data_IF_868467860264
#
_entry.id   IF_868467860264
#
_cell.length_a   1.000
_cell.length_b   1.000
_cell.length_c   1.000
_cell.angle_alpha   90.00
_cell.angle_beta   90.00
_cell.angle_gamma   90.00
#
_symmetry.space_group_name_H-M   'P 1'
#
loop_
_entity.id
_entity.type
_entity.pdbx_description
1 polymer ?
#
# COMPACT_ATOMS: atom_id res chain seq x y z
N UNK A 1 23.78 0.03 11.27
CA UNK A 1 23.52 -0.64 9.91
C UNK A 1 22.64 -2.00 10.32
N UNK A 2 21.72 -2.06 10.05
CA UNK A 2 20.83 -3.38 9.87
C UNK A 2 21.17 -4.04 8.21
N UNK A 3 21.08 -5.37 8.37
CA UNK A 3 20.90 -6.14 7.56
C UNK A 3 19.77 -7.24 7.63
N UNK A 4 18.82 -7.26 6.28
CA UNK A 4 18.41 -8.15 6.06
C UNK A 4 18.20 -9.14 4.66
N UNK A 5 18.12 -10.25 5.01
CA UNK A 5 17.66 -10.69 3.47
C UNK A 5 16.46 -11.45 3.60
N UNK A 6 16.03 -11.67 2.65
CA UNK A 6 14.72 -12.48 2.18
C UNK A 6 14.69 -12.89 1.21
N UNK A 7 14.23 -14.35 1.04
CA UNK A 7 13.92 -14.92 -0.07
C UNK A 7 13.04 -15.19 -0.46
N UNK A 8 13.12 -14.63 -1.73
CA UNK A 8 11.47 -14.99 -2.59
C UNK A 8 11.65 -15.41 -4.08
N UNK A 9 11.51 -16.97 -3.87
CA UNK A 9 11.32 -17.79 -5.09
C UNK A 9 12.30 -18.61 -4.68
N UNK A 10 13.38 -18.11 -5.88
CA UNK A 10 14.85 -18.65 -5.84
C UNK A 10 15.79 -17.26 -6.09
N UNK A 11 15.78 -16.49 -5.54
CA UNK A 11 16.57 -15.27 -5.12
C UNK A 11 16.58 -14.73 -3.49
N UNK A 12 17.72 -14.56 -3.27
CA UNK A 12 18.14 -13.48 -2.03
C UNK A 12 18.20 -12.61 -2.54
N UNK A 13 17.38 -11.55 -1.78
CA UNK A 13 17.42 -10.21 -2.14
C UNK A 13 18.16 -10.11 -0.25
N UNK A 14 19.02 -9.67 -0.17
CA UNK A 14 19.71 -8.55 0.98
C UNK A 14 19.82 -6.82 0.93
N UNK A 15 19.08 -6.48 1.47
CA UNK A 15 18.97 -5.18 1.73
C UNK A 15 19.88 -4.64 3.69
N UNK A 16 20.67 -3.98 3.10
CA UNK A 16 21.35 -2.98 4.03
C UNK A 16 20.82 -1.80 3.92
N UNK A 17 20.56 -1.47 5.77
CA UNK A 17 20.15 -0.53 6.21
C UNK A 17 20.43 0.58 7.03
N UNK A 18 20.60 1.78 6.54
CA UNK A 18 21.46 2.68 7.83
C UNK A 18 20.37 3.15 8.98
N UNK A 19 20.95 3.19 9.71
CA UNK A 19 20.44 3.60 10.85
C UNK A 19 19.48 5.23 10.93
N UNK A 20 19.75 5.88 10.06
CA UNK A 20 19.65 7.52 9.46
C UNK A 20 18.34 7.40 8.53
N UNK A 21 18.42 6.22 7.16
CA UNK A 21 17.52 6.36 6.41
C UNK A 21 16.16 4.85 6.64
N UNK A 22 14.71 5.27 6.34
CA UNK A 22 14.11 4.33 6.13
C UNK A 22 13.74 3.26 5.23
N UNK A 23 15.12 3.90 3.96
CA UNK A 23 14.91 3.43 2.95
C UNK A 23 16.60 2.20 2.91
N UNK A 24 16.81 1.26 2.01
CA UNK A 24 17.86 0.29 2.21
C UNK A 24 19.22 1.25 1.61
N UNK A 25 20.18 1.23 2.27
CA UNK A 25 21.04 2.38 0.88
C UNK A 25 21.87 0.81 -0.14
N UNK A 26 21.80 0.30 0.16
CA UNK A 26 22.73 -1.29 -0.41
C UNK A 26 21.23 -2.27 -0.37
N UNK A 27 21.20 -2.69 -1.98
CA UNK A 27 20.36 -4.25 -1.95
C UNK A 27 20.86 -5.07 -3.16
N UNK A 28 21.35 -6.25 -2.68
CA UNK A 28 21.96 -7.64 -3.57
C UNK A 28 20.76 -8.44 -3.81
N UNK A 29 21.13 -8.72 -4.72
CA UNK A 29 19.95 -9.84 -5.33
C UNK A 29 20.87 -11.23 -6.02
N UNK A 30 20.70 -11.84 -5.12
CA UNK A 30 21.80 -13.65 -5.33
C UNK A 30 20.52 -14.32 -5.39
N UNK A 31 20.84 -15.45 -6.42
CA UNK A 31 20.52 -16.90 -6.22
C UNK A 31 20.16 -17.31 -4.66
N UNK A 32 19.01 -17.47 -4.37
CA UNK A 32 19.17 -18.45 -2.91
C UNK A 32 19.56 -19.24 -2.74
N UNK A 33 19.70 -20.27 -1.99
CA UNK A 33 20.54 -21.75 -1.46
C UNK A 33 19.53 -22.56 -2.01
N UNK A 34 20.33 -23.96 -2.79
CA UNK A 34 18.69 -24.59 -3.32
C UNK A 34 18.53 -23.94 -5.03
N UNK A 35 18.46 -22.14 -5.00
CA UNK A 35 17.67 -22.57 -6.25
C UNK A 35 18.19 -22.87 -7.93
N UNK A 36 19.13 -23.77 -7.96
CA UNK A 36 19.92 -24.50 -9.20
C UNK A 36 19.12 -25.55 -9.64
N UNK A 37 17.93 -25.31 -9.28
CA UNK A 37 16.54 -26.62 -9.91
C UNK A 37 15.38 -25.66 -10.18
N UNK A 38 15.34 -24.37 -10.06
CA UNK A 38 14.15 -24.15 -10.58
C UNK A 38 14.01 -23.58 -11.80
N UNK A 39 12.76 -24.31 -11.80
CA UNK A 39 11.89 -24.62 -13.77
C UNK A 39 10.34 -23.63 -13.49
N UNK A 40 10.40 -23.14 -14.59
CA UNK A 40 9.31 -22.01 -15.13
C UNK A 40 8.03 -22.92 -14.90
N UNK A 41 6.98 -22.28 -14.55
CA UNK A 41 5.66 -23.54 -15.31
C UNK A 41 5.68 -24.16 -15.75
N UNK A 42 6.14 -23.92 -16.94
CA UNK A 42 6.84 -25.03 -18.43
C UNK A 42 7.60 -25.91 -18.44
N UNK A 43 8.35 -25.92 -17.04
CA UNK A 43 9.46 -27.27 -17.01
C UNK A 43 10.83 -26.46 -17.35
N UNK A 44 10.87 -25.18 -17.83
CA UNK A 44 11.94 -24.79 -18.32
C UNK A 44 13.18 -24.30 -17.07
N UNK A 45 14.82 -24.63 -17.33
CA UNK A 45 15.03 -24.18 -16.21
C UNK A 45 15.58 -22.77 -16.60
N UNK A 46 15.08 -21.80 -15.52
CA UNK A 46 15.18 -20.58 -14.76
C UNK A 46 16.70 -19.76 -15.13
N UNK A 47 17.05 -19.60 -16.50
CA UNK A 47 18.35 -19.23 -16.65
C UNK A 47 18.83 -18.18 -15.20
N UNK A 48 19.94 -18.09 -14.15
CA UNK A 48 20.35 -17.67 -13.15
C UNK A 48 21.63 -16.54 -13.75
N UNK A 49 21.81 -16.14 -14.51
CA UNK A 49 22.62 -15.53 -15.55
C UNK A 49 22.34 -14.06 -14.94
N UNK A 50 22.72 -13.34 -13.73
CA UNK A 50 22.32 -12.11 -13.73
C UNK A 50 22.79 -11.41 -12.10
N UNK A 51 23.97 -11.50 -11.86
CA UNK A 51 24.18 -11.09 -10.52
C UNK A 51 23.57 -9.08 -10.80
N UNK A 52 22.61 -8.13 -10.68
CA UNK A 52 22.90 -6.83 -11.16
C UNK A 52 23.25 -6.54 -9.29
N UNK A 53 24.18 -6.19 -9.22
CA UNK A 53 24.68 -5.44 -7.95
C UNK A 53 24.11 -3.93 -9.05
N UNK A 54 23.56 -3.33 -8.14
CA UNK A 54 23.37 -1.34 -8.68
C UNK A 54 23.79 -1.23 -6.86
N UNK A 55 25.11 -0.43 -7.49
CA UNK A 55 25.55 0.51 -6.03
C UNK A 55 24.68 1.94 -6.34
N UNK A 56 23.59 1.67 -5.85
CA UNK A 56 22.42 3.01 -5.62
C UNK A 56 23.53 4.48 -4.81
N UNK A 57 24.35 5.05 -5.23
CA UNK A 57 25.17 6.16 -4.94
C UNK A 57 24.54 6.97 -4.50
N UNK A 58 23.42 7.68 -5.33
CA UNK A 58 21.96 8.48 -5.19
C UNK A 58 20.65 8.09 -5.82
N UNK A 59 19.92 7.74 -4.88
CA UNK A 59 18.72 7.63 -5.25
C UNK A 59 17.99 9.21 -4.97
N UNK A 60 17.92 10.36 -5.81
CA UNK A 60 17.17 11.12 -5.80
C UNK A 60 15.69 10.42 -6.02
N UNK A 61 14.94 9.79 -4.93
CA UNK A 61 13.70 10.00 -5.31
C UNK A 61 13.33 11.56 -4.46
N UNK A 62 12.37 11.39 -5.55
CA UNK A 62 11.49 12.90 -5.60
C UNK A 62 10.85 13.22 -3.80
N UNK A 63 11.37 13.74 -2.65
CA UNK A 63 10.63 13.23 -1.42
C UNK A 63 9.75 14.01 -1.72
N UNK A 64 8.15 12.55 -1.31
CA UNK A 64 7.47 13.29 -0.43
C UNK A 64 8.23 13.70 1.04
N UNK A 65 7.81 15.07 1.17
CA UNK A 65 8.36 15.50 2.25
C UNK A 65 7.44 15.03 3.48
N UNK A 66 6.81 14.07 3.69
CA UNK A 66 6.17 13.57 5.00
C UNK A 66 7.27 12.66 5.42
N UNK A 67 8.05 13.51 6.58
CA UNK A 67 8.93 12.54 7.30
C UNK A 67 8.45 11.67 8.03
N UNK A 68 8.79 10.83 8.11
CA UNK A 68 8.41 8.75 8.88
C UNK A 68 7.32 9.30 9.82
N UNK A 69 7.34 10.40 10.46
CA UNK A 69 6.38 10.56 11.71
C UNK A 69 5.27 10.88 10.70
N UNK A 70 5.08 11.90 9.53
CA UNK A 70 3.88 12.34 9.18
C UNK A 70 3.21 11.01 8.17
N UNK A 71 4.25 10.00 7.72
CA UNK A 71 3.74 8.60 7.33
C UNK A 71 2.59 7.79 8.54
N UNK A 72 3.06 8.11 9.40
CA UNK A 72 2.74 7.00 10.92
C UNK A 72 1.24 7.77 11.49
N UNK A 73 1.60 9.05 11.55
CA UNK A 73 0.41 10.03 11.34
C UNK A 73 -0.66 9.64 10.35
N UNK A 74 -0.22 9.74 8.89
CA UNK A 74 -1.61 9.55 8.18
C UNK A 74 -1.78 7.91 7.77
N UNK A 75 -1.34 6.69 8.04
CA UNK A 75 -1.86 6.14 8.91
C UNK A 75 -2.51 5.49 9.67
N UNK A 76 -2.43 6.13 10.44
CA UNK A 76 -3.68 6.62 11.82
C UNK A 76 -4.72 6.78 11.86
N UNK A 77 -4.67 8.53 10.75
CA UNK A 77 -5.93 8.97 10.66
C UNK A 77 -6.48 7.66 9.17
N UNK A 78 -6.14 7.34 8.52
CA UNK A 78 -6.63 6.37 7.40
C UNK A 78 -7.10 5.22 8.40
N UNK A 79 -6.63 4.39 9.11
CA UNK A 79 -6.43 3.90 9.93
C UNK A 79 -8.44 4.59 11.29
N UNK A 80 -8.13 5.73 11.72
CA UNK A 80 -9.22 5.69 12.55
C UNK A 80 -10.69 5.97 11.97
N UNK A 81 -10.36 6.89 10.32
CA UNK A 81 -11.49 7.21 9.35
C UNK A 81 -12.15 6.34 9.17
N UNK A 82 -11.40 4.92 8.75
CA UNK A 82 -12.13 3.44 7.76
C UNK A 82 -12.77 2.82 9.61
N UNK A 83 -12.33 2.52 10.62
CA UNK A 83 -13.00 2.70 12.03
C UNK A 83 -14.33 2.84 12.31
N UNK A 84 -14.34 4.82 12.09
CA UNK A 84 -15.50 5.07 11.91
C UNK A 84 -16.47 4.77 11.07
N UNK A 85 -15.92 5.01 9.78
CA UNK A 85 -16.44 4.11 9.07
C UNK A 85 -17.55 2.76 9.28
N UNK A 86 -16.49 2.13 9.70
CA UNK A 86 -17.07 0.11 9.69
C UNK A 86 -17.92 0.82 10.90
N UNK A 87 -18.07 1.36 11.59
CA UNK A 87 -19.18 1.00 12.84
C UNK A 87 -20.60 1.91 12.19
N UNK A 88 -20.95 2.68 11.33
CA UNK A 88 -22.11 2.21 10.48
C UNK A 88 -22.59 1.61 9.59
N UNK A 89 -21.59 0.70 9.20
CA UNK A 89 -21.65 -0.96 8.60
C UNK A 89 -21.93 -2.17 9.63
N UNK A 90 -21.75 -1.92 10.99
CA UNK A 90 -21.38 -3.15 11.75
C UNK A 90 -22.84 -3.52 12.09
N UNK A 91 -24.33 -3.44 11.43
CA UNK A 91 -25.24 -3.46 11.89
C UNK A 91 -25.75 -4.34 10.17
N UNK A 92 -24.85 -4.55 9.42
CA UNK A 92 -25.77 -4.99 7.77
C UNK A 92 -25.51 -3.29 6.92
N UNK A 93 -25.75 -3.38 5.59
CA UNK A 93 -26.41 -2.57 4.55
C UNK A 93 -27.05 -1.75 5.21
N UNK A 94 -27.04 -0.81 6.21
CA UNK A 94 -27.25 0.48 6.71
C UNK A 94 -27.68 1.45 5.78
N UNK A 95 -28.94 2.26 6.08
CA UNK A 95 -29.76 3.02 5.52
C UNK A 95 -27.98 4.38 4.70
N UNK A 96 -28.10 4.56 3.55
CA UNK A 96 -27.55 5.53 3.66
C UNK A 96 -27.64 7.10 4.31
N UNK A 97 -27.06 7.35 5.57
CA UNK A 97 -27.15 8.59 6.21
C UNK A 97 -25.93 9.63 5.64
N UNK A 98 -26.08 10.92 5.90
CA UNK A 98 -25.31 12.21 5.51
C UNK A 98 -23.82 11.73 6.59
N UNK A 99 -23.75 11.73 7.56
CA UNK A 99 -23.28 10.86 8.53
C UNK A 99 -22.30 9.80 7.86
N UNK A 100 -23.20 8.84 7.59
CA UNK A 100 -22.39 7.77 6.59
C UNK A 100 -21.57 8.50 5.76
N UNK A 101 -22.31 9.40 4.78
CA UNK A 101 -21.51 10.11 3.58
C UNK A 101 -20.45 10.94 4.12
N UNK A 102 -20.30 11.44 5.46
CA UNK A 102 -19.35 12.15 5.67
C UNK A 102 -18.44 11.22 6.24
N UNK A 103 -17.88 10.09 6.68
CA UNK A 103 -17.76 9.16 7.35
C UNK A 103 -16.98 8.54 6.06
N UNK A 104 -17.66 8.56 4.99
CA UNK A 104 -17.25 8.05 3.53
C UNK A 104 -16.21 8.66 2.78
N UNK A 105 -16.37 9.55 3.16
CA UNK A 105 -15.97 11.37 2.43
C UNK A 105 -14.32 11.22 2.81
N UNK A 106 -14.26 11.33 4.63
CA UNK A 106 -13.53 11.71 5.77
C UNK A 106 -11.97 10.11 5.10
N UNK A 107 -12.54 9.06 5.41
CA UNK A 107 -12.04 7.78 5.00
C UNK A 107 -11.36 8.40 3.20
N UNK A 108 -11.97 8.44 2.36
CA UNK A 108 -11.17 8.27 1.22
C UNK A 108 -10.46 9.76 0.92
N UNK A 109 -10.74 10.79 1.36
CA UNK A 109 -9.70 11.67 1.33
C UNK A 109 -8.33 11.28 2.27
N UNK A 110 -8.16 10.35 3.36
CA UNK A 110 -7.14 9.93 3.83
C UNK A 110 -6.58 8.81 3.54
N UNK A 111 -6.97 9.06 2.23
CA UNK A 111 -6.01 7.42 1.11
C UNK A 111 -5.10 8.68 0.47
N UNK A 112 -5.37 10.05 0.45
CA UNK A 112 -4.14 10.67 -0.23
C UNK A 112 -4.81 11.09 -1.80
N UNK A 113 -3.77 11.83 -2.29
CA UNK A 113 -3.91 12.52 -3.17
C UNK A 113 -4.28 11.96 -4.90
N UNK A 114 -3.95 10.53 -4.46
CA UNK A 114 -3.95 9.59 -5.61
C UNK A 114 -5.12 8.88 -5.22
N UNK A 115 -6.24 9.12 -5.54
CA UNK A 115 -7.78 8.97 -5.40
C UNK A 115 -8.24 8.20 -6.19
N UNK A 116 -7.40 7.01 -6.17
CA UNK A 116 -7.45 5.31 -7.12
C UNK A 116 -8.36 4.27 -7.13
N UNK A 117 -8.28 3.33 -8.20
CA UNK A 117 -9.11 2.61 -8.00
C UNK A 117 -8.84 1.44 -6.63
N UNK A 118 -8.03 2.07 -6.03
CA UNK A 118 -7.68 1.07 -4.93
C UNK A 118 -7.89 1.78 -3.61
N UNK A 119 -8.05 3.12 -3.59
CA UNK A 119 -8.84 3.74 -2.38
C UNK A 119 -10.16 3.06 -2.64
N UNK A 120 -10.83 2.98 -3.78
CA UNK A 120 -12.19 2.63 -4.07
C UNK A 120 -12.26 1.26 -3.43
N UNK A 121 -11.68 0.17 -3.99
CA UNK A 121 -11.46 -1.39 -3.31
C UNK A 121 -11.47 -1.51 -1.56
N UNK A 122 -10.40 -0.75 -1.10
CA UNK A 122 -10.28 -0.57 0.16
C UNK A 122 -11.61 -0.29 0.66
N UNK A 123 -12.22 0.72 0.41
CA UNK A 123 -13.58 1.22 0.77
C UNK A 123 -14.65 0.52 1.16
N UNK A 124 -14.53 -0.38 -0.27
CA UNK A 124 -15.74 -1.47 -0.72
C UNK A 124 -15.61 -2.50 0.01
N UNK A 125 -14.15 -3.13 0.40
CA UNK A 125 -14.26 -3.98 1.74
C UNK A 125 -14.41 -3.51 3.00
N UNK A 126 -14.22 -2.48 3.47
CA UNK A 126 -14.19 -1.49 4.64
C UNK A 126 -15.92 -2.11 5.02
N UNK A 127 -16.91 -0.95 4.22
CA UNK A 127 -18.11 -1.24 3.96
C UNK A 127 -18.88 -2.50 3.84
N UNK A 128 -18.00 -3.70 3.51
CA UNK A 128 -18.93 -4.38 2.97
C UNK A 128 -19.73 -4.18 1.66
N UNK A 129 -19.41 -3.11 0.79
CA UNK A 129 -20.43 -2.80 -0.47
C UNK A 129 -19.46 -3.43 -1.79
N UNK A 130 -20.13 -3.64 -2.80
CA UNK A 130 -19.50 -3.39 -4.39
C UNK A 130 -18.81 -1.67 -4.46
N UNK A 131 -17.63 -1.53 -5.48
CA UNK A 131 -16.81 -0.52 -5.96
C UNK A 131 -17.90 0.14 -6.37
N UNK A 132 -18.76 -0.33 -7.30
CA UNK A 132 -19.69 0.56 -8.00
C UNK A 132 -20.67 1.53 -6.95
N UNK A 133 -21.31 0.79 -6.03
CA UNK A 133 -21.76 1.58 -4.68
C UNK A 133 -21.18 2.46 -3.92
N UNK A 134 -19.99 2.13 -3.68
CA UNK A 134 -18.63 2.95 -3.28
C UNK A 134 -18.88 4.11 -3.90
N UNK A 135 -18.16 4.35 -5.41
CA UNK A 135 -18.37 5.07 -6.04
C UNK A 135 -19.22 6.31 -5.91
N UNK A 136 -20.71 5.27 -6.13
CA UNK A 136 -22.08 6.16 -6.12
C UNK A 136 -22.28 7.22 -4.92
N UNK A 137 -21.81 6.61 -4.08
CA UNK A 137 -21.90 6.66 -2.42
C UNK A 137 -20.45 8.53 -2.32
N UNK A 138 -19.82 8.36 -3.08
CA UNK A 138 -18.64 9.26 -3.09
C UNK A 138 -19.17 10.52 -3.79
N UNK A 139 -19.71 9.82 -4.70
CA UNK A 139 -20.16 10.72 -5.74
C UNK A 139 -21.62 11.70 -5.32
N UNK A 140 -22.46 11.29 -4.74
CA UNK A 140 -23.54 11.82 -3.74
C UNK A 140 -22.74 12.94 -2.24
N UNK A 141 -21.64 12.05 -2.07
CA UNK A 141 -20.67 12.88 -0.29
C UNK A 141 -20.12 14.37 -1.36
N UNK A 142 -19.41 14.20 -2.45
CA UNK A 142 -19.17 14.97 -3.72
C UNK A 142 -20.10 16.22 -3.60
N UNK A 143 -21.42 16.00 -3.99
CA UNK A 143 -22.70 16.50 -4.30
C UNK A 143 -23.07 17.61 -3.15
N UNK A 144 -22.88 16.65 -1.84
CA UNK A 144 -22.94 17.78 -0.70
C UNK A 144 -22.00 18.42 -0.17
N UNK A 145 -20.65 18.84 -1.28
CA UNK A 145 -19.66 19.69 -0.46
C UNK A 145 -18.80 18.76 0.25
N UNK A 146 -18.77 17.33 0.69
CA UNK A 146 -17.86 16.55 1.73
C UNK A 146 -16.64 16.57 0.96
N UNK A 147 -17.14 16.18 -0.32
CA UNK A 147 -15.14 15.76 -0.99
C UNK A 147 -15.22 17.05 -2.32
N UNK A 148 -15.08 18.30 -1.76
CA UNK A 148 -13.88 19.51 -2.29
C UNK A 148 -12.74 19.02 -2.92
#
# INVERSE_FOLDING_TARGET
MIEEVQVIGGWAIRCVWSDESHLPVEIHVTPAEGAENLTNARGQRVHQQGISSTVLREVKLARPQSSGRAVGDAIRELNEAVEALQAFTAGGRGSITEDYLRALARAYKACGPAHTTTSVKMLAEATGRNGKTVMNHLTKARKLGYLG
#
